data_IF_384641955519
#
_entry.id   IF_384641955519
#
_cell.length_a   1.000
_cell.length_b   1.000
_cell.length_c   1.000
_cell.angle_alpha   90.00
_cell.angle_beta   90.00
_cell.angle_gamma   90.00
#
_symmetry.space_group_name_H-M   'P 1'
#
loop_
_entity.id
_entity.type
_entity.pdbx_description
1 polymer ?
#
# COMPACT_ATOMS: atom_id res chain seq x y z
N UNK A 1 7.67 10.95 13.08
CA UNK A 1 7.33 9.45 13.44
C UNK A 1 6.17 9.34 13.31
N UNK A 2 5.18 8.90 12.77
CA UNK A 2 3.59 8.82 12.34
C UNK A 2 3.48 7.45 12.37
N UNK A 3 2.25 6.52 12.78
CA UNK A 3 2.07 5.43 12.68
C UNK A 3 2.29 4.44 13.53
N UNK A 4 2.35 4.77 14.90
CA UNK A 4 2.87 4.28 16.03
C UNK A 4 1.51 3.76 16.58
N UNK A 5 1.31 2.57 17.29
CA UNK A 5 0.25 1.82 17.75
C UNK A 5 0.76 1.52 19.04
N UNK A 6 0.03 2.27 20.24
CA UNK A 6 0.57 1.77 21.88
C UNK A 6 -0.38 1.23 22.26
N UNK A 7 -0.35 0.21 23.15
CA UNK A 7 -1.46 -0.83 23.81
C UNK A 7 -0.85 -1.42 25.27
N UNK A 8 -1.23 -1.94 26.07
CA UNK A 8 -0.85 -2.56 26.96
C UNK A 8 -0.29 -3.53 27.13
N UNK A 9 0.56 -4.21 27.45
CA UNK A 9 1.06 -5.73 27.43
C UNK A 9 0.19 -6.57 27.31
N UNK A 10 1.02 -7.48 26.17
CA UNK A 10 -0.36 -8.10 25.24
C UNK A 10 -1.29 -8.23 24.86
N UNK A 11 -1.49 -6.20 24.55
CA UNK A 11 -2.88 -5.82 24.08
C UNK A 11 -2.71 -5.36 22.68
N UNK A 12 -1.23 -5.49 22.24
CA UNK A 12 -0.39 -5.04 21.34
C UNK A 12 -0.96 -5.38 19.61
N UNK A 13 -1.15 -5.44 18.70
CA UNK A 13 -1.83 -5.73 17.31
C UNK A 13 -0.60 -6.82 17.05
N UNK A 14 -0.76 -7.67 16.26
CA UNK A 14 0.27 -8.72 15.11
C UNK A 14 1.14 -7.14 14.59
N UNK A 15 2.22 -7.60 14.03
CA UNK A 15 3.05 -6.97 13.14
C UNK A 15 3.33 -7.95 11.98
N UNK A 16 2.68 -7.17 10.99
CA UNK A 16 3.41 -7.71 9.35
C UNK A 16 4.43 -7.02 8.85
N UNK A 17 4.94 -8.01 7.87
CA UNK A 17 6.28 -7.80 7.17
C UNK A 17 6.06 -7.95 5.92
N UNK A 18 4.58 -8.94 5.47
CA UNK A 18 4.73 -9.41 3.97
C UNK A 18 3.13 -9.40 4.09
N UNK A 19 2.19 -8.14 3.01
CA UNK A 19 0.99 -8.57 3.09
C UNK A 19 0.82 -8.61 1.42
N UNK A 20 -0.25 -9.54 1.30
CA UNK A 20 -0.97 -10.02 0.53
C UNK A 20 -2.07 -8.78 0.13
N UNK A 21 -2.32 -8.44 -0.58
CA UNK A 21 -3.18 -7.36 -1.42
C UNK A 21 -3.98 -6.93 -2.42
N UNK A 22 -5.17 -7.59 -2.28
CA UNK A 22 -6.66 -6.82 -3.91
C UNK A 22 -6.22 -5.86 -4.28
N UNK A 23 -6.28 -5.16 -5.08
CA UNK A 23 -5.91 -3.80 -5.10
C UNK A 23 -6.37 -3.75 -6.73
N UNK A 24 -6.81 -2.30 -7.01
CA UNK A 24 -7.35 -1.49 -8.00
C UNK A 24 -6.49 -0.65 -8.30
N UNK A 25 -5.74 -0.13 -9.65
CA UNK A 25 -5.27 1.06 -10.24
C UNK A 25 -6.62 1.57 -10.97
N UNK A 26 -5.82 2.90 -10.81
CA UNK A 26 -6.38 4.29 -11.30
C UNK A 26 -6.17 4.03 -13.01
N UNK A 27 -7.15 4.93 -13.71
CA UNK A 27 -6.98 4.86 -15.18
C UNK A 27 -5.79 5.58 -15.75
N UNK A 28 -5.86 6.99 -14.79
CA UNK A 28 -5.30 7.81 -14.80
C UNK A 28 -4.63 8.64 -13.57
N UNK A 29 -3.52 9.24 -14.12
CA UNK A 29 -2.93 9.98 -12.22
C UNK A 29 -3.91 11.18 -12.26
N UNK A 30 -4.22 11.40 -10.91
CA UNK A 30 -5.10 12.67 -10.58
C UNK A 30 -4.32 13.74 -9.99
N UNK A 31 -4.52 15.06 -10.30
CA UNK A 31 -3.58 16.46 -10.02
C UNK A 31 -2.72 16.58 -10.53
N UNK A 32 -1.71 16.06 -11.93
CA UNK A 32 -1.21 16.46 -12.66
C UNK A 32 -1.62 17.23 -13.64
N UNK A 33 -0.82 18.77 -13.50
CA UNK A 33 -1.06 19.81 -14.76
C UNK A 33 -0.98 19.01 -16.04
N UNK A 34 -1.88 18.49 -17.13
CA UNK A 34 -1.52 18.32 -18.51
C UNK A 34 -1.26 19.81 -19.04
N UNK A 35 -0.63 19.65 -20.20
CA UNK A 35 -0.43 20.94 -21.17
C UNK A 35 -1.77 20.92 -22.09
N UNK A 36 -2.54 22.25 -21.96
CA UNK A 36 -3.59 22.30 -23.10
C UNK A 36 -4.34 20.82 -23.22
N UNK A 37 -5.20 20.11 -23.98
CA UNK A 37 -6.02 19.33 -24.05
C UNK A 37 -5.14 17.33 -24.04
N UNK A 38 -3.72 17.94 -23.82
CA UNK A 38 -3.57 16.37 -23.49
C UNK A 38 -4.12 15.48 -22.22
N UNK A 39 -4.59 14.21 -22.63
CA UNK A 39 -5.23 13.41 -21.40
C UNK A 39 -4.42 13.16 -20.06
N UNK A 40 -4.38 13.13 -18.75
CA UNK A 40 -3.33 12.84 -17.78
C UNK A 40 -2.72 11.62 -18.40
N UNK A 41 -1.50 11.23 -17.02
CA UNK A 41 -0.47 10.50 -17.71
C UNK A 41 -1.34 8.44 -16.91
N UNK A 42 -1.11 8.08 -18.20
CA UNK A 42 -1.77 6.56 -17.45
C UNK A 42 -0.84 5.96 -16.57
N UNK A 43 -1.47 5.41 -15.85
CA UNK A 43 -1.14 4.54 -14.47
C UNK A 43 -0.73 3.37 -15.70
N UNK A 44 0.90 2.88 -15.27
CA UNK A 44 1.41 1.85 -15.50
C UNK A 44 0.92 0.82 -14.32
N UNK A 45 1.05 -0.66 -14.90
CA UNK A 45 0.62 -2.18 -13.94
C UNK A 45 1.84 -1.84 -13.07
N UNK A 46 1.74 -2.67 -11.90
CA UNK A 46 2.31 -2.84 -11.05
C UNK A 46 3.58 -4.02 -11.55
N UNK A 47 4.65 -2.96 -11.23
CA UNK A 47 6.32 -4.15 -11.41
C UNK A 47 7.00 -4.95 -10.43
N UNK A 48 7.38 -6.47 -10.54
CA UNK A 48 8.20 -6.55 -9.74
C UNK A 48 9.35 -6.00 -9.37
N UNK A 49 10.12 -6.01 -7.99
CA UNK A 49 10.48 -5.29 -7.27
C UNK A 49 10.67 -3.75 -7.38
N UNK A 50 9.41 -3.17 -8.20
CA UNK A 50 8.82 -2.33 -7.68
C UNK A 50 8.68 -1.23 -6.26
N UNK A 51 8.86 -0.39 -6.09
CA UNK A 51 9.21 0.02 -4.36
C UNK A 51 8.01 1.16 -4.60
N UNK A 52 6.58 0.95 -3.57
CA UNK A 52 5.47 1.84 -4.04
C UNK A 52 5.42 2.26 -2.52
N UNK A 53 4.90 3.33 -2.22
CA UNK A 53 4.00 4.01 -0.60
C UNK A 53 2.81 3.07 -0.87
N UNK A 54 2.77 2.62 0.56
CA UNK A 54 1.16 2.30 0.84
C UNK A 54 1.11 2.67 2.55
N UNK A 55 -0.06 3.00 1.97
CA UNK A 55 -0.50 4.07 3.33
C UNK A 55 -2.21 3.13 4.31
N UNK A 56 -1.70 2.46 4.92
CA UNK A 56 -2.75 1.69 5.76
C UNK A 56 -3.32 2.49 7.12
N UNK A 57 -4.50 2.81 7.33
CA UNK A 57 -4.77 3.84 7.69
C UNK A 57 -4.29 4.84 7.87
N UNK A 58 -3.16 5.35 9.02
CA UNK A 58 -2.72 6.64 9.84
C UNK A 58 -1.37 6.48 9.10
N UNK A 59 -0.35 4.93 8.88
CA UNK A 59 0.76 4.37 8.87
C UNK A 59 1.12 5.09 7.26
N UNK A 60 2.28 5.08 6.71
CA UNK A 60 2.30 5.46 5.50
C UNK A 60 4.25 4.28 5.53
N UNK A 61 3.98 3.57 4.88
CA UNK A 61 5.23 2.66 4.32
C UNK A 61 5.66 2.56 3.06
N UNK A 62 7.17 2.66 3.02
CA UNK A 62 7.54 1.74 1.45
C UNK A 62 7.51 0.01 1.41
N UNK A 63 7.05 -0.45 0.26
CA UNK A 63 6.68 -1.91 0.52
C UNK A 63 7.04 -1.64 -0.77
N UNK A 64 8.04 -3.05 -0.87
CA UNK A 64 8.28 -3.80 -2.41
C UNK A 64 7.50 -4.61 -3.28
N UNK A 65 6.99 -4.59 -4.13
CA UNK A 65 6.25 -5.79 -5.06
C UNK A 65 7.14 -6.97 -5.26
N UNK A 66 7.00 -7.92 -4.61
CA UNK A 66 7.68 -9.41 -4.51
C UNK A 66 6.74 -10.15 -5.51
N UNK A 67 5.80 -9.95 -5.90
CA UNK A 67 4.53 -10.88 -6.97
C UNK A 67 3.32 -10.02 -7.52
N UNK A 68 3.10 -10.50 -8.40
CA UNK A 68 1.69 -9.44 -8.93
C UNK A 68 1.17 -11.12 -10.03
N UNK A 69 -0.07 -11.13 -8.92
CA UNK A 69 -0.94 -12.43 -9.79
C UNK A 69 -2.23 -11.04 -10.38
N UNK A 70 -2.57 -11.64 -11.46
CA UNK A 70 -3.81 -11.02 -12.03
C UNK A 70 -5.07 -12.65 -11.49
N UNK A 71 -5.47 -11.42 -10.31
CA UNK A 71 -6.58 -12.12 -10.11
C UNK A 71 -8.00 -11.21 -9.71
N UNK A 72 -9.07 -11.96 -10.28
CA UNK A 72 -10.41 -11.70 -10.26
C UNK A 72 -10.96 -11.54 -9.17
N UNK A 73 -11.53 -10.43 -8.97
CA UNK A 73 -11.93 -9.93 -7.61
C UNK A 73 -13.15 -10.72 -6.61
N UNK A 74 -12.76 -10.57 -5.50
CA UNK A 74 -13.91 -11.13 -3.89
C UNK A 74 -13.83 -9.72 -3.69
N UNK A 75 -15.01 -9.05 -3.67
CA UNK A 75 -15.28 -8.32 -3.12
C UNK A 75 -15.84 -8.96 -1.62
N UNK A 76 -15.16 -8.62 -0.53
CA UNK A 76 -14.77 -8.76 0.71
C UNK A 76 -14.98 -7.67 1.84
N UNK A 77 -16.09 -7.06 2.37
CA UNK A 77 -15.92 -5.83 2.84
C UNK A 77 -15.15 -5.79 4.48
N UNK A 78 -14.88 -7.06 4.58
CA UNK A 78 -13.64 -7.45 5.58
C UNK A 78 -12.44 -7.11 5.69
N UNK A 79 -11.79 -6.32 5.94
CA UNK A 79 -10.16 -6.34 5.02
C UNK A 79 -9.97 -4.89 5.48
N UNK A 80 -8.41 -4.27 6.00
CA UNK A 80 -7.72 -2.83 6.23
C UNK A 80 -7.80 -2.59 4.97
N UNK A 81 -8.42 -1.13 4.67
CA UNK A 81 -8.13 -0.50 3.26
C UNK A 81 -6.98 0.37 3.29
N UNK A 82 -6.48 0.00 1.88
CA UNK A 82 -5.17 0.60 1.66
C UNK A 82 -4.92 1.53 0.45
N UNK A 83 -4.16 2.71 0.48
CA UNK A 83 -4.19 3.41 -0.66
C UNK A 83 -2.51 2.98 -1.23
N UNK A 84 -2.37 3.14 -2.41
CA UNK A 84 -1.40 2.94 -3.48
C UNK A 84 -0.35 3.87 -4.05
N UNK A 85 0.71 4.29 -3.72
CA UNK A 85 1.30 5.91 -4.13
C UNK A 85 2.54 5.33 -5.04
N UNK A 86 2.93 6.18 -6.12
CA UNK A 86 4.08 5.54 -6.53
C UNK A 86 4.64 7.11 -7.00
N UNK A 87 6.21 7.00 -6.60
CA UNK A 87 6.49 8.45 -7.03
C UNK A 87 7.09 8.68 -8.68
N UNK A 88 6.70 9.45 -9.01
CA UNK A 88 6.32 10.11 -10.94
C UNK A 88 7.14 11.62 -10.70
N UNK A 89 7.98 12.08 -11.13
CA UNK A 89 8.66 13.09 -11.23
C UNK A 89 8.51 14.22 -10.12
N UNK A 90 9.37 13.28 -9.05
CA UNK A 90 9.35 13.94 -7.73
C UNK A 90 8.25 13.96 -6.68
N UNK A 91 7.56 13.65 -7.40
CA UNK A 91 6.05 13.52 -6.25
C UNK A 91 5.93 12.15 -6.31
N UNK A 92 4.71 11.87 -5.27
CA UNK A 92 4.11 10.71 -4.66
C UNK A 92 2.59 11.39 -5.37
N UNK A 93 2.80 10.22 -6.28
CA UNK A 93 0.98 10.15 -6.68
C UNK A 93 0.23 8.90 -6.61
N UNK A 94 -0.99 9.02 -5.83
CA UNK A 94 -1.96 7.60 -5.81
C UNK A 94 -2.10 7.54 -7.26
N UNK A 95 -1.94 5.94 -7.02
CA UNK A 95 -2.20 5.18 -8.59
C UNK A 95 -3.33 4.26 -8.03
N UNK A 96 -3.88 4.14 -6.99
CA UNK A 96 -4.67 2.68 -7.15
C UNK A 96 -5.40 2.88 -5.31
N UNK A 97 -5.64 1.96 -5.50
CA UNK A 97 -6.71 1.63 -3.85
C UNK A 97 -6.68 0.32 -3.45
N UNK A 98 -7.15 -0.36 -2.44
CA UNK A 98 -6.61 -2.15 -2.26
C UNK A 98 -7.60 -2.31 -1.14
N UNK A 99 -7.35 -3.75 -0.80
CA UNK A 99 -7.57 -3.85 0.61
C UNK A 99 -6.39 -5.18 1.12
N UNK A 100 -5.79 -5.22 2.15
CA UNK A 100 -5.29 -6.45 2.83
C UNK A 100 -6.13 -7.75 2.83
N UNK A 101 -5.56 -8.69 2.42
CA UNK A 101 -6.26 -10.18 2.34
C UNK A 101 -5.38 -11.21 3.49
N UNK A 102 -4.21 -11.25 3.10
CA UNK A 102 -3.18 -12.01 4.16
C UNK A 102 -1.99 -11.28 4.62
N UNK A 103 -1.65 -11.39 5.78
CA UNK A 103 0.54 -10.91 5.49
C UNK A 103 0.76 -12.08 6.75
N UNK A 104 2.14 -11.85 6.19
CA UNK A 104 2.77 -12.38 7.27
C UNK A 104 3.02 -11.90 8.80
N UNK A 105 2.86 -12.35 9.67
CA UNK A 105 3.47 -11.50 11.29
C UNK A 105 4.84 -11.49 11.71
N UNK A 106 4.99 -11.36 12.32
CA UNK A 106 6.95 -11.62 13.40
C UNK A 106 6.47 -10.93 14.75
N UNK A 107 7.08 -11.61 15.50
CA UNK A 107 6.61 -11.49 17.20
C UNK A 107 8.07 -10.44 17.06
N UNK A 108 7.69 -9.60 17.72
CA UNK A 108 8.84 -8.69 17.98
C UNK A 108 9.72 -9.22 19.37
N UNK A 109 11.27 -8.85 18.75
CA UNK A 109 12.09 -9.61 19.79
C UNK A 109 11.97 -8.21 21.04
N UNK A 110 11.72 -8.64 22.07
CA UNK A 110 11.75 -8.09 23.71
C UNK A 110 13.25 -8.06 24.22
N UNK A 111 14.37 -7.79 24.10
CA UNK A 111 15.36 -7.85 24.47
C UNK A 111 15.39 -7.58 26.24
N UNK A 112 15.58 -8.71 27.05
CA UNK A 112 15.09 -8.95 28.50
C UNK A 112 16.59 -7.98 29.14
N UNK A 113 16.21 -6.46 29.33
CA UNK A 113 17.61 -6.03 30.00
C UNK A 113 17.33 -6.51 31.56
#
# INVERSE_FOLDING_TARGET
MVGQVLGAVGALPEIFTELEISYFLLRRLLGVRTEGDKKAAKVQKLSKNEVLMVDIGFLSTGGRVSAVKADSGKISEAGEKIALSRRVEKHCRLIGWGQIRRGVTIKPRVDDD
#
